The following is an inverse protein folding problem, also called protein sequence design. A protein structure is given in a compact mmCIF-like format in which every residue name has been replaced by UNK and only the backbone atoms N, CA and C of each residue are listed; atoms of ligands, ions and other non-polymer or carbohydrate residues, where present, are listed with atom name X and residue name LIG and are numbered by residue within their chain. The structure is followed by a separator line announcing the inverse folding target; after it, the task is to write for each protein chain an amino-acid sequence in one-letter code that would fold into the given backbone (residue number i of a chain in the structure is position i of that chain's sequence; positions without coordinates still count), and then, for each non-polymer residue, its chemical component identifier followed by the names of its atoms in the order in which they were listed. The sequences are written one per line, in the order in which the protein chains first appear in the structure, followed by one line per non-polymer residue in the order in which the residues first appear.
data_IF_643887324052
#
_entry.id   IF_643887324052
#
_cell.length_a   1.000
_cell.length_b   1.000
_cell.length_c   1.000
_cell.angle_alpha   90.00
_cell.angle_beta   90.00
_cell.angle_gamma   90.00
#
_symmetry.space_group_name_H-M   'P 1'
#
loop_
_entity.id
_entity.type
_entity.pdbx_description
1 polymer ?
#
# COMPACT_ATOMS: atom_id res chain seq x y z
N UNK A 1 8.18 -3.70 11.89
CA UNK A 1 9.01 -3.55 11.00
C UNK A 1 8.35 -2.63 9.54
N UNK A 2 8.25 -1.91 9.41
CA UNK A 2 9.03 -0.90 8.29
C UNK A 2 8.16 -1.06 7.16
N UNK A 3 7.39 0.07 6.66
CA UNK A 3 6.78 -0.04 5.42
C UNK A 3 7.28 1.43 4.36
N UNK A 4 7.44 1.43 3.44
CA UNK A 4 8.13 2.51 2.63
C UNK A 4 6.58 3.28 2.00
N UNK A 5 6.57 4.78 1.94
CA UNK A 5 5.72 5.75 1.47
C UNK A 5 6.93 6.76 0.97
N UNK A 6 6.21 7.32 -0.28
CA UNK A 6 7.18 8.05 -1.24
C UNK A 6 6.24 9.18 -2.14
N UNK A 7 6.78 10.29 -1.70
CA UNK A 7 6.45 11.43 -2.68
C UNK A 7 5.97 12.66 -2.07
N UNK A 8 6.98 13.51 -1.35
CA UNK A 8 6.67 14.77 -1.07
C UNK A 8 7.69 15.70 -1.13
N UNK A 9 7.62 17.03 -2.22
CA UNK A 9 8.37 17.63 -2.50
C UNK A 9 9.20 18.82 -1.66
N UNK A 10 10.03 19.08 -0.94
CA UNK A 10 10.19 19.51 0.46
C UNK A 10 10.33 21.11 -0.14
N UNK A 11 9.18 21.40 0.97
CA UNK A 11 8.58 22.89 1.10
C UNK A 11 10.03 23.10 2.19
N UNK A 12 10.82 24.04 2.02
CA UNK A 12 11.64 24.74 3.11
C UNK A 12 12.33 24.16 4.04
N UNK A 13 12.58 23.14 4.58
CA UNK A 13 13.23 22.38 5.60
C UNK A 13 14.08 22.25 5.49
N UNK A 14 15.18 23.29 5.94
CA UNK A 14 16.61 23.37 6.10
C UNK A 14 17.18 22.48 5.51
N UNK A 15 17.82 22.96 5.01
CA UNK A 15 19.52 22.58 3.88
C UNK A 15 20.61 22.22 5.35
N UNK A 16 21.05 21.20 4.67
CA UNK A 16 22.34 20.06 5.51
C UNK A 16 21.60 18.86 6.61
N UNK A 17 21.47 18.10 6.09
CA UNK A 17 21.85 16.57 5.85
C UNK A 17 21.49 15.71 4.70
N UNK A 18 22.75 15.80 4.45
CA UNK A 18 22.46 14.79 3.21
C UNK A 18 22.64 12.95 3.72
N UNK A 19 22.00 11.92 3.08
CA UNK A 19 22.53 10.50 2.76
C UNK A 19 22.48 10.03 4.27
N UNK A 20 21.37 10.65 5.22
CA UNK A 20 21.36 9.42 5.97
C UNK A 20 19.95 9.19 6.66
N UNK A 21 19.94 8.35 7.26
CA UNK A 21 18.98 8.07 7.79
C UNK A 21 18.43 8.60 9.19
N UNK A 22 16.67 9.36 9.00
CA UNK A 22 16.44 9.80 10.40
C UNK A 22 15.11 9.40 11.15
N UNK A 23 14.90 9.66 12.32
CA UNK A 23 13.69 9.11 13.10
C UNK A 23 13.19 10.25 13.48
N UNK A 24 11.53 9.77 12.66
CA UNK A 24 10.74 11.12 12.40
C UNK A 24 10.19 10.99 14.08
N UNK A 25 9.58 12.30 14.61
CA UNK A 25 9.33 12.01 16.12
C UNK A 25 7.36 11.87 15.84
N UNK A 26 6.68 12.26 14.40
CA UNK A 26 5.90 11.95 14.43
C UNK A 26 5.12 12.03 12.66
N UNK A 27 4.68 11.56 11.93
CA UNK A 27 4.33 9.80 12.36
C UNK A 27 5.90 9.37 13.00
N UNK A 28 5.72 8.20 13.52
CA UNK A 28 6.87 7.45 13.99
C UNK A 28 7.53 6.65 13.33
N UNK A 29 8.74 6.77 12.57
CA UNK A 29 9.20 6.52 11.07
C UNK A 29 10.34 6.35 11.38
N UNK A 30 10.95 6.20 10.24
CA UNK A 30 12.46 6.90 9.33
C UNK A 30 12.31 7.42 8.57
N UNK A 31 12.84 8.58 8.05
CA UNK A 31 13.14 9.30 7.04
C UNK A 31 14.86 9.36 6.44
N UNK A 32 14.59 8.81 4.77
CA UNK A 32 15.99 9.04 4.22
C UNK A 32 15.67 10.03 2.44
N UNK A 33 16.52 11.07 2.74
CA UNK A 33 16.58 11.90 1.62
C UNK A 33 17.73 11.50 0.50
N UNK A 34 17.27 11.37 -0.82
CA UNK A 34 17.98 10.75 -1.85
C UNK A 34 18.68 12.33 -2.52
N UNK A 35 20.02 12.84 -1.90
CA UNK A 35 19.80 14.21 -2.74
C UNK A 35 20.01 14.17 -4.05
N UNK A 36 20.46 12.96 -4.47
CA UNK A 36 20.79 12.96 -5.80
C UNK A 36 19.54 12.83 -7.11
N UNK A 37 18.56 12.00 -6.39
CA UNK A 37 17.00 12.03 -7.11
C UNK A 37 16.32 13.55 -6.80
N UNK A 38 16.43 13.58 -5.68
CA UNK A 38 15.79 15.11 -4.81
C UNK A 38 14.47 14.40 -4.43
N UNK A 39 14.80 12.49 -3.71
CA UNK A 39 13.25 12.19 -3.33
C UNK A 39 13.46 11.60 -1.67
N UNK A 40 12.82 12.22 -1.24
CA UNK A 40 12.24 11.42 0.51
C UNK A 40 11.57 10.19 0.02
N UNK A 41 12.25 9.13 1.24
CA UNK A 41 11.81 8.23 1.47
C UNK A 41 11.52 7.94 2.63
N UNK A 42 10.36 8.02 3.18
CA UNK A 42 9.73 7.68 4.51
C UNK A 42 9.07 6.09 4.76
N UNK A 43 9.92 5.98 6.03
CA UNK A 43 9.15 4.16 6.48
C UNK A 43 8.04 4.62 7.87
N UNK A 44 7.41 4.77 7.82
CA UNK A 44 5.95 4.49 8.13
C UNK A 44 6.22 2.95 9.37
N UNK A 45 6.20 2.84 10.67
CA UNK A 45 5.45 2.48 11.69
C UNK A 45 4.11 2.56 11.65
N UNK A 46 3.33 1.79 11.48
CA UNK A 46 2.17 2.27 11.52
C UNK A 46 1.75 1.55 13.38
N UNK A 47 1.48 2.53 13.92
CA UNK A 47 1.28 2.04 15.46
C UNK A 47 -0.26 1.45 15.76
N UNK A 48 -0.80 1.65 14.73
CA UNK A 48 -2.48 0.67 14.68
C UNK A 48 -2.63 -0.29 13.74
N UNK A 49 -3.76 -1.10 14.52
CA UNK A 49 -4.12 -2.34 13.88
C UNK A 49 -4.04 -2.50 12.28
N UNK A 50 -4.37 -1.31 11.66
CA UNK A 50 -4.56 -1.74 10.39
C UNK A 50 -4.28 -0.49 9.17
N UNK A 51 -3.65 -1.04 8.00
CA UNK A 51 -3.98 0.35 7.47
C UNK A 51 -4.37 -0.28 5.83
N UNK A 52 -4.96 0.50 4.98
CA UNK A 52 -5.50 0.28 3.51
C UNK A 52 -4.48 0.83 2.75
N UNK A 53 -4.12 -0.54 1.81
CA UNK A 53 -2.80 -0.06 0.51
C UNK A 53 -3.45 0.29 -0.47
N UNK A 54 -3.78 0.93 -1.52
CA UNK A 54 -3.93 1.55 -2.82
C UNK A 54 -2.72 1.82 -3.60
N UNK A 55 -3.25 1.95 -5.12
CA UNK A 55 -2.31 1.82 -6.30
C UNK A 55 -0.87 1.18 -5.99
N UNK A 56 -0.83 0.07 -5.46
CA UNK A 56 0.47 -0.77 -5.16
C UNK A 56 1.72 -0.73 -5.70
N UNK A 57 2.52 0.19 -5.86
CA UNK A 57 3.42 0.11 -7.30
C UNK A 57 4.51 -1.15 -7.32
N UNK A 58 5.00 -1.29 -5.50
CA UNK A 58 5.46 -2.39 -5.25
C UNK A 58 5.01 -3.15 -4.55
N UNK A 59 5.72 -4.63 -3.94
CA UNK A 59 5.13 -5.32 -2.76
C UNK A 59 6.84 -5.96 -2.46
N UNK A 60 7.34 -6.12 -1.73
CA UNK A 60 8.09 -7.68 -0.84
C UNK A 60 7.75 -8.40 -1.97
N UNK A 61 8.49 -9.25 -2.62
CA UNK A 61 8.42 -10.63 -2.44
C UNK A 61 7.56 -11.85 -1.94
N UNK A 62 8.27 -11.65 -0.44
CA UNK A 62 7.46 -12.60 0.37
C UNK A 62 5.76 -12.02 1.05
N UNK A 63 5.74 -10.89 1.12
CA UNK A 63 4.04 -10.63 0.83
C UNK A 63 3.39 -11.15 -0.54
N UNK A 64 4.08 -10.99 -2.50
CA UNK A 64 3.81 -11.29 -3.02
C UNK A 64 3.37 -12.83 -3.60
N UNK A 65 4.55 -13.28 -3.11
CA UNK A 65 4.15 -14.74 -2.55
C UNK A 65 3.10 -15.66 -2.31
N UNK A 66 2.81 -15.16 -0.73
CA UNK A 66 1.46 -15.22 -0.34
C UNK A 66 0.31 -14.90 -0.27
N UNK A 67 0.03 -13.72 -1.45
CA UNK A 67 -0.83 -12.99 -1.99
C UNK A 67 -0.92 -14.39 -2.90
N UNK A 68 -0.08 -14.67 -3.66
CA UNK A 68 -0.13 -15.30 -4.93
C UNK A 68 -0.51 -17.14 -4.72
N UNK A 69 -0.34 -17.74 -3.13
CA UNK A 69 -0.58 -18.73 -2.79
C UNK A 69 -2.17 -18.79 -2.84
N UNK A 70 -2.80 -17.73 -2.87
CA UNK A 70 -4.32 -17.72 -2.97
C UNK A 70 -4.76 -17.08 -3.91
N UNK A 71 -4.31 -16.03 -4.84
CA UNK A 71 -4.75 -15.96 -5.92
C UNK A 71 -3.43 -15.50 -6.73
N UNK A 72 -3.79 -15.67 -8.33
CA UNK A 72 -3.25 -15.74 -9.49
C UNK A 72 -3.77 -14.49 -9.99
N UNK A 73 -4.25 -13.61 -9.72
CA UNK A 73 -4.94 -13.07 -10.69
C UNK A 73 -4.67 -11.05 -10.13
N UNK A 74 -4.01 -11.22 -8.65
CA UNK A 74 -2.79 -9.89 -8.62
C UNK A 74 -1.77 -9.83 -9.12
N UNK A 75 -1.70 -8.80 -10.17
CA UNK A 75 -0.50 -8.89 -10.61
C UNK A 75 -0.67 -7.33 -11.17
N UNK A 76 0.78 -6.70 -11.58
CA UNK A 76 0.83 -5.36 -12.40
C UNK A 76 0.02 -5.17 -13.32
N UNK A 77 -0.87 -3.68 -13.55
CA UNK A 77 -1.41 -3.53 -15.36
C UNK A 77 -1.46 -2.25 -14.84
N UNK A 78 -1.46 -1.14 -16.01
CA UNK A 78 -1.49 0.01 -16.67
C UNK A 78 -3.03 0.46 -16.18
N UNK A 79 -3.09 1.25 -15.66
CA UNK A 79 -4.31 1.86 -15.24
C UNK A 79 -4.50 3.23 -16.34
N UNK A 80 -5.71 3.16 -16.81
CA UNK A 80 -5.78 4.45 -18.01
C UNK A 80 -6.51 5.47 -16.55
N UNK A 81 -7.10 5.33 -15.91
CA UNK A 81 -7.81 6.11 -14.92
C UNK A 81 -6.89 6.88 -14.09
N UNK A 82 -6.06 6.08 -13.11
CA UNK A 82 -5.01 6.61 -12.31
C UNK A 82 -3.62 6.58 -13.00
N UNK A 83 -3.32 6.74 -14.78
CA UNK A 83 -2.76 6.77 -15.03
C UNK A 83 -1.24 6.43 -14.84
N UNK A 84 -1.36 4.99 -14.55
CA UNK A 84 0.15 4.57 -13.71
C UNK A 84 -0.37 3.10 -13.95
N UNK A 85 1.12 2.15 -13.47
CA UNK A 85 1.05 0.71 -13.51
C UNK A 85 1.00 0.23 -11.93
N UNK A 86 0.15 -0.27 -11.56
CA UNK A 86 0.37 -1.21 -10.03
C UNK A 86 -0.14 -2.60 -10.38
N UNK A 87 0.14 -2.85 -9.08
CA UNK A 87 -0.89 -4.06 -8.71
C UNK A 87 -2.33 -3.92 -8.28
N UNK A 88 -2.84 -5.30 -9.26
CA UNK A 88 -4.57 -4.94 -9.03
C UNK A 88 -5.40 -5.88 -9.22
N UNK A 89 -6.21 -6.54 -9.01
CA UNK A 89 -7.04 -7.42 -9.00
C UNK A 89 -7.43 -7.92 -10.63
N UNK A 90 -8.07 -9.01 -10.89
CA UNK A 90 -8.38 -9.41 -12.49
C UNK A 90 -9.23 -10.25 -12.73
N UNK A 91 -10.22 -10.15 -13.59
CA UNK A 91 -11.44 -10.77 -13.78
C UNK A 91 -10.58 -11.86 -14.28
N UNK A 92 -11.29 -12.84 -13.97
CA UNK A 92 -10.73 -14.96 -13.37
C UNK A 92 -11.51 -14.94 -15.12
N UNK A 93 -12.49 -14.21 -15.73
CA UNK A 93 -13.18 -14.83 -17.27
C UNK A 93 -12.24 -13.74 -18.31
N UNK A 94 -12.59 -12.55 -17.73
CA UNK A 94 -12.24 -11.90 -19.25
C UNK A 94 -10.56 -11.08 -18.90
N UNK A 95 -10.12 -11.08 -17.82
CA UNK A 95 -8.46 -10.61 -17.17
C UNK A 95 -8.76 -8.58 -17.87
N UNK A 96 -10.17 -8.41 -17.22
CA UNK A 96 -10.35 -7.10 -17.17
C UNK A 96 -9.11 -6.58 -15.62
N UNK A 97 -8.45 -5.18 -15.93
CA UNK A 97 -8.14 -4.47 -14.44
C UNK A 97 -9.15 -4.23 -13.74
N UNK A 98 -9.22 -4.65 -12.24
CA UNK A 98 -10.19 -4.48 -11.49
C UNK A 98 -9.41 -3.38 -10.61
N UNK A 99 -9.49 -2.20 -11.04
CA UNK A 99 -8.82 -1.06 -10.01
C UNK A 99 -8.73 -0.75 -8.44
N UNK A 100 -8.41 0.10 -7.91
CA UNK A 100 -8.46 -0.17 -6.63
C UNK A 100 -10.07 1.42 -5.95
N UNK A 101 -10.61 1.50 -7.48
CA UNK A 101 -11.53 2.84 -7.24
C UNK A 101 -12.80 2.03 -6.85
N UNK A 102 -13.27 2.76 -5.72
CA UNK A 102 -14.44 2.21 -5.11
C UNK A 102 -14.61 1.14 -3.82
N UNK A 103 -13.48 0.45 -4.07
CA UNK A 103 -12.79 -0.75 -3.14
C UNK A 103 -13.46 -0.86 -2.11
N UNK A 104 -13.35 0.07 -1.25
CA UNK A 104 -13.53 -0.25 -0.07
C UNK A 104 -14.82 1.63 0.50
N UNK A 105 -15.09 2.03 -0.47
CA UNK A 105 -15.48 3.10 -0.81
C UNK A 105 -17.81 2.90 -0.80
N UNK A 106 -17.52 1.84 -1.62
CA UNK A 106 -19.24 1.39 -1.66
C UNK A 106 -19.65 0.14 -0.96
N UNK A 107 -21.01 0.93 -0.15
CA UNK A 107 -21.55 0.23 0.85
C UNK A 107 -22.53 -1.04 0.05
N UNK A 108 -21.95 -2.53 0.75
CA UNK A 108 -22.66 -3.27 0.08
C UNK A 108 -21.46 -4.15 -0.44
N UNK A 109 -20.37 -3.49 -1.20
CA UNK A 109 -19.12 -4.08 -2.24
C UNK A 109 -18.31 -5.18 -1.19
N UNK A 110 -17.37 -5.74 -2.08
CA UNK A 110 -16.65 -6.98 -1.84
C UNK A 110 -15.55 -6.54 -0.69
N UNK A 111 -15.15 -5.53 -0.56
CA UNK A 111 -14.23 -5.11 0.92
C UNK A 111 -15.27 -4.18 1.64
N UNK A 112 -16.42 -4.00 1.47
CA UNK A 112 -17.59 -3.13 1.98
C UNK A 112 -18.76 -3.55 2.88
N UNK A 113 -18.77 -4.38 3.52
CA UNK A 113 -19.98 -5.29 3.74
C UNK A 113 -20.86 -4.36 4.99
N UNK A 114 -22.07 -4.60 4.27
CA UNK A 114 -23.09 -4.05 5.04
C UNK A 114 -23.97 -4.71 6.09
N UNK A 115 -23.77 -5.88 5.85
CA UNK A 115 -24.62 -7.01 6.58
C UNK A 115 -23.33 -8.27 7.02
N UNK A 116 -23.64 -9.12 8.09
CA UNK A 116 -23.32 -10.34 8.62
C UNK A 116 -22.78 -10.97 7.49
N UNK A 117 -23.88 -11.59 6.89
CA UNK A 117 -23.89 -12.69 5.22
C UNK A 117 -22.81 -11.93 4.46
N UNK A 118 -22.36 -10.74 4.18
CA UNK A 118 -21.49 -10.22 3.46
C UNK A 118 -20.17 -10.69 3.65
N UNK A 119 -20.42 -9.99 5.03
CA UNK A 119 -18.52 -9.67 5.73
C UNK A 119 -18.20 -11.32 5.85
N UNK A 120 -19.03 -12.38 6.42
CA UNK A 120 -18.81 -14.00 5.77
C UNK A 120 -18.34 -14.53 4.95
N UNK A 121 -18.60 -13.83 3.97
CA UNK A 121 -18.06 -14.30 2.53
C UNK A 121 -16.38 -13.54 2.51
N UNK A 122 -15.97 -12.70 3.58
CA UNK A 122 -14.64 -12.25 2.85
C UNK A 122 -13.54 -13.22 4.53
N UNK A 123 -12.36 -13.70 3.63
CA UNK A 123 -11.30 -14.69 4.56
C UNK A 123 -10.05 -13.46 4.60
N UNK A 124 -9.72 -13.94 5.70
CA UNK A 124 -8.30 -13.13 6.01
C UNK A 124 -7.52 -13.78 6.19
N UNK A 125 -6.30 -13.38 5.34
CA UNK A 125 -4.77 -14.09 5.49
C UNK A 125 -4.14 -13.77 6.32
N UNK A 126 -3.44 -13.99 7.49
CA UNK A 126 -2.28 -13.38 7.95
C UNK A 126 -0.90 -13.56 7.59
N UNK A 127 -0.10 -12.68 7.54
CA UNK A 127 0.92 -12.87 7.13
C UNK A 127 2.00 -12.68 8.61
N UNK A 128 2.45 -14.20 8.93
CA UNK A 128 2.97 -14.29 10.04
C UNK A 128 4.64 -13.72 10.37
N UNK A 129 5.21 -13.39 11.27
CA UNK A 129 7.07 -13.40 11.26
C UNK A 129 7.56 -12.49 9.88
N UNK A 130 6.95 -11.51 9.13
CA UNK A 130 7.07 -11.62 7.86
C UNK A 130 7.47 -9.75 7.92
N UNK A 131 7.86 -8.94 7.57
CA UNK A 131 7.92 -7.60 7.62
C UNK A 131 7.53 -7.65 6.03
N UNK A 132 6.33 -7.10 5.71
CA UNK A 132 5.68 -6.56 4.04
C UNK A 132 6.10 -5.20 4.22
N UNK A 133 6.96 -5.37 3.01
CA UNK A 133 7.89 -3.94 2.51
C UNK A 133 6.72 -3.56 0.87
N UNK A 134 5.94 -2.66 1.25
CA UNK A 134 4.81 -1.82 -0.55
C UNK A 134 5.40 -0.70 -0.57
N UNK A 135 5.65 -0.33 -1.88
CA UNK A 135 5.43 1.51 -2.28
C UNK A 135 4.10 1.55 -2.83
N UNK A 136 2.96 2.13 -1.95
CA UNK A 136 1.90 2.20 -2.21
C UNK A 136 1.04 4.00 -1.49
N UNK A 137 -0.29 3.89 -1.96
CA UNK A 137 -0.87 5.05 -1.10
C UNK A 137 -1.16 4.50 0.28
N UNK A 138 -1.74 4.87 1.27
CA UNK A 138 -1.59 4.51 2.40
C UNK A 138 -3.07 5.06 2.49
N UNK A 139 -3.94 4.90 3.62
CA UNK A 139 -5.14 5.42 3.95
C UNK A 139 -5.30 4.80 5.75
N UNK A 140 -5.28 5.38 6.74
CA UNK A 140 -5.85 4.79 7.90
C UNK A 140 -7.08 4.69 8.09
N UNK A 141 -7.63 3.53 8.27
CA UNK A 141 -8.97 3.35 9.08
C UNK A 141 -9.53 4.52 9.96
N UNK A 142 -10.24 4.91 9.82
CA UNK A 142 -10.61 6.10 11.12
C UNK A 142 -12.04 5.20 11.66
N UNK A 143 -11.41 5.00 13.00
CA UNK A 143 -12.36 4.31 14.07
C UNK A 143 -13.64 4.69 14.02
#
# INVERSE_FOLDING_TARGET
YRDVVCGVKPAEWEGRILDKWYETSSPRGMVYFDSKKNIIYQWLTNPKAWAILSNVRRISSSALSIINKHSKLYYPAYSKTAKMTYYANHCCHCKSMQGDFMMFDEPGGVFYPVTSEQAKKIKLHEVINETIFANANHRQAIE
#
